data_IF_489773627721
#
_entry.id   IF_489773627721
#
_cell.length_a   1.000
_cell.length_b   1.000
_cell.length_c   1.000
_cell.angle_alpha   90.00
_cell.angle_beta   90.00
_cell.angle_gamma   90.00
#
_symmetry.space_group_name_H-M   'P 1'
#
loop_
_entity.id
_entity.type
_entity.pdbx_description
1 polymer ?
#
# COMPACT_ATOMS: atom_id res chain seq x y z
N UNK A 1 -12.08 -48.41 -2.14
CA UNK A 1 -12.73 -48.06 -1.38
C UNK A 1 -11.83 -47.20 -0.43
N UNK A 2 -11.49 -45.93 -0.82
CA UNK A 2 -10.33 -45.14 0.08
C UNK A 2 -10.47 -44.45 1.05
N UNK A 3 -9.95 -44.84 2.31
CA UNK A 3 -9.99 -45.05 3.54
C UNK A 3 -10.06 -43.73 3.78
N UNK A 4 -11.11 -42.44 4.00
CA UNK A 4 -11.24 -41.58 4.29
C UNK A 4 -10.16 -41.32 6.13
N UNK A 5 -9.01 -40.80 5.34
CA UNK A 5 -8.70 -40.24 7.07
C UNK A 5 -9.29 -39.29 7.82
N UNK A 6 -10.19 -39.43 8.78
CA UNK A 6 -10.74 -38.77 9.82
C UNK A 6 -9.73 -37.24 9.86
N UNK A 7 -9.72 -36.46 9.78
CA UNK A 7 -9.14 -34.99 10.26
C UNK A 7 -9.03 -35.32 11.51
N UNK A 8 -7.87 -35.62 12.12
CA UNK A 8 -7.68 -34.83 13.17
C UNK A 8 -7.47 -33.67 13.88
N UNK A 9 -8.15 -32.88 14.50
CA UNK A 9 -8.13 -31.35 14.60
C UNK A 9 -6.19 -31.45 15.52
N UNK A 10 -5.14 -30.39 14.82
CA UNK A 10 -3.99 -30.28 14.97
C UNK A 10 -3.66 -30.57 16.50
N UNK A 11 -2.42 -30.51 16.84
CA UNK A 11 -2.32 -30.63 18.33
C UNK A 11 -2.21 -29.16 18.89
N UNK A 12 -2.68 -28.40 20.09
CA UNK A 12 -2.83 -27.80 20.70
C UNK A 12 -1.19 -26.35 20.57
N UNK A 13 -1.28 -25.64 19.85
CA UNK A 13 0.19 -24.81 19.72
C UNK A 13 0.81 -25.31 18.89
N UNK A 14 0.44 -26.16 17.69
CA UNK A 14 0.96 -26.15 16.69
C UNK A 14 1.07 -25.21 15.70
N UNK A 15 1.92 -25.32 14.92
CA UNK A 15 2.02 -24.34 14.04
C UNK A 15 0.25 -24.38 12.81
N UNK A 16 0.13 -25.53 12.77
CA UNK A 16 -1.44 -25.75 11.62
C UNK A 16 -2.97 -24.90 13.01
N UNK A 17 -2.61 -25.10 13.89
CA UNK A 17 -3.56 -24.52 15.20
C UNK A 17 -3.35 -23.16 14.96
N UNK A 18 -2.17 -22.51 15.14
CA UNK A 18 -1.88 -21.20 15.18
C UNK A 18 -2.49 -20.69 13.94
N UNK A 19 -2.15 -21.03 12.87
CA UNK A 19 -2.80 -20.32 11.46
C UNK A 19 -4.09 -20.83 11.33
N UNK A 20 -4.81 -21.38 11.87
CA UNK A 20 -6.29 -21.76 12.04
C UNK A 20 -7.28 -21.22 12.61
N UNK A 21 -6.61 -20.43 13.62
CA UNK A 21 -7.11 -19.85 14.89
C UNK A 21 -6.63 -18.66 15.13
N UNK A 22 -5.87 -17.66 14.11
CA UNK A 22 -5.03 -16.67 14.43
C UNK A 22 -5.65 -15.30 14.43
N UNK A 23 -6.96 -15.50 13.89
CA UNK A 23 -7.82 -14.38 13.99
C UNK A 23 -8.86 -14.03 14.68
N UNK A 24 -9.26 -15.92 15.60
CA UNK A 24 -9.76 -15.85 16.78
C UNK A 24 -8.85 -15.57 17.64
N UNK A 25 -7.93 -15.78 18.08
CA UNK A 25 -6.51 -15.34 19.26
C UNK A 25 -6.61 -14.16 19.31
N UNK A 26 -6.43 -12.96 18.19
CA UNK A 26 -5.93 -11.92 18.13
C UNK A 26 -7.29 -10.73 18.12
N UNK A 27 -8.59 -11.38 17.86
CA UNK A 27 -10.10 -10.72 18.16
C UNK A 27 -9.64 -11.05 19.81
N UNK A 28 -9.94 -12.18 20.16
CA UNK A 28 -9.92 -12.18 21.91
C UNK A 28 -8.90 -11.10 22.46
N UNK A 29 -7.77 -11.04 21.91
CA UNK A 29 -6.89 -10.36 22.78
C UNK A 29 -7.20 -8.35 22.33
N UNK A 30 -8.00 -8.58 21.25
CA UNK A 30 -8.08 -6.96 20.84
C UNK A 30 -9.26 -6.75 21.94
N UNK A 31 -10.10 -7.80 22.11
CA UNK A 31 -11.42 -7.81 23.01
C UNK A 31 -11.05 -7.08 24.53
N UNK A 32 -10.21 -8.23 24.43
CA UNK A 32 -9.74 -8.05 26.10
C UNK A 32 -9.38 -6.54 26.22
N UNK A 33 -7.97 -5.68 25.09
CA UNK A 33 -7.86 -4.92 25.20
C UNK A 33 -8.40 -3.69 25.43
N UNK A 34 -10.12 -4.22 24.38
CA UNK A 34 -11.11 -2.84 24.62
C UNK A 34 -12.36 -2.79 26.23
N UNK A 35 -11.98 -4.50 26.27
CA UNK A 35 -12.65 -4.25 27.79
C UNK A 35 -12.10 -3.61 28.78
N UNK A 36 -10.71 -3.68 29.03
CA UNK A 36 -10.17 -3.03 29.40
C UNK A 36 -10.33 -1.16 29.84
N UNK A 37 -10.81 -0.80 28.83
CA UNK A 37 -12.07 0.63 28.87
C UNK A 37 -12.85 0.38 30.05
N UNK A 38 -13.64 -0.34 29.96
CA UNK A 38 -14.87 -0.39 30.74
C UNK A 38 -14.77 -0.42 32.35
N UNK A 39 -13.57 -0.41 32.79
CA UNK A 39 -13.33 -0.06 34.28
C UNK A 39 -12.20 1.33 34.44
N UNK A 40 -12.71 2.05 35.26
CA UNK A 40 -12.09 3.15 35.80
C UNK A 40 -10.38 2.82 36.00
N UNK A 41 -10.10 2.00 36.68
CA UNK A 41 -8.27 1.62 37.06
C UNK A 41 -7.78 1.51 35.36
N UNK A 42 -8.29 0.18 34.85
CA UNK A 42 -7.66 -0.11 33.50
C UNK A 42 -7.68 0.99 32.73
N UNK A 43 -8.88 1.35 31.99
CA UNK A 43 -9.22 2.59 31.11
C UNK A 43 -8.07 3.87 31.08
N UNK A 44 -7.49 3.96 32.00
CA UNK A 44 -5.93 4.86 32.17
C UNK A 44 -5.11 4.09 31.26
N UNK A 45 -5.00 2.82 31.33
CA UNK A 45 -3.80 2.25 30.57
C UNK A 45 -4.26 1.55 28.99
N UNK A 46 -5.43 1.47 29.43
CA UNK A 46 -6.00 0.62 27.95
C UNK A 46 -6.30 1.58 26.86
N UNK A 47 -6.37 3.08 27.53
CA UNK A 47 -6.70 4.30 26.36
C UNK A 47 -5.63 4.40 25.52
N UNK A 48 -4.00 4.21 25.97
CA UNK A 48 -3.14 4.19 25.76
C UNK A 48 -2.72 3.51 24.07
N UNK A 49 -3.42 2.78 23.98
CA UNK A 49 -3.51 1.94 22.68
C UNK A 49 -4.53 2.04 21.75
N UNK A 50 -5.51 2.99 22.14
CA UNK A 50 -6.83 3.44 21.05
C UNK A 50 -6.38 4.65 20.35
N UNK A 51 -6.01 5.58 21.27
CA UNK A 51 -6.42 7.23 21.11
C UNK A 51 -4.85 8.17 20.71
N UNK A 52 -4.40 9.10 20.22
CA UNK A 52 -3.30 9.60 19.34
C UNK A 52 -2.98 10.38 20.93
N UNK A 53 -1.52 10.21 21.38
CA UNK A 53 -1.39 10.25 22.85
C UNK A 53 -0.89 11.75 23.26
N UNK A 54 -0.03 12.61 22.18
CA UNK A 54 0.63 13.66 21.85
C UNK A 54 -0.17 14.98 21.72
N UNK A 55 -1.03 14.93 22.26
CA UNK A 55 -2.23 16.18 21.35
C UNK A 55 -1.58 17.83 21.81
N UNK A 56 -1.54 18.43 20.74
CA UNK A 56 -1.00 19.81 21.04
C UNK A 56 -2.14 20.76 20.94
N UNK A 57 -2.73 21.42 21.72
CA UNK A 57 -3.47 22.59 21.38
C UNK A 57 -2.79 24.14 21.72
N UNK A 58 -3.03 24.21 20.28
CA UNK A 58 -2.90 25.77 20.34
C UNK A 58 -3.85 27.12 20.46
N UNK A 59 -3.90 28.02 21.53
CA UNK A 59 -4.92 28.80 21.29
C UNK A 59 -5.00 29.90 20.83
N UNK A 60 -5.24 29.94 19.86
CA UNK A 60 -5.32 31.11 18.97
C UNK A 60 -6.10 32.68 19.69
N UNK A 61 -5.64 33.51 20.06
CA UNK A 61 -5.69 34.25 21.38
C UNK A 61 -7.07 34.99 20.37
N UNK A 62 -7.66 34.62 19.70
CA UNK A 62 -9.05 35.59 18.89
C UNK A 62 -10.03 34.69 18.98
N UNK A 63 -10.50 34.26 19.83
CA UNK A 63 -12.34 33.20 19.69
C UNK A 63 -12.36 32.77 18.98
N UNK A 64 -11.45 31.83 17.95
CA UNK A 64 -11.43 30.96 16.98
C UNK A 64 -11.49 29.28 17.63
N UNK A 65 -11.94 28.27 16.93
CA UNK A 65 -11.42 26.63 17.60
C UNK A 65 -10.19 26.42 17.89
N UNK A 66 -10.03 25.88 19.42
CA UNK A 66 -8.58 25.33 19.19
C UNK A 66 -7.61 23.83 18.04
N UNK A 67 -6.73 24.86 17.57
CA UNK A 67 -6.45 23.91 16.95
C UNK A 67 -5.49 23.06 16.78
N UNK A 68 -6.08 22.08 17.45
CA UNK A 68 -5.13 20.29 17.55
C UNK A 68 -4.21 20.10 16.64
N UNK A 69 -3.08 20.27 17.19
CA UNK A 69 -1.59 19.40 16.45
C UNK A 69 -1.77 18.13 17.29
N UNK A 70 -0.69 16.93 16.48
CA UNK A 70 -0.07 15.45 17.28
C UNK A 70 1.19 15.67 16.88
N UNK A 71 1.55 15.49 18.13
CA UNK A 71 2.96 15.33 17.85
C UNK A 71 3.62 13.49 17.89
N UNK A 72 4.79 13.15 17.57
CA UNK A 72 4.98 12.04 18.14
C UNK A 72 5.92 11.75 18.99
N UNK A 73 5.47 10.07 19.71
CA UNK A 73 6.42 10.12 20.87
C UNK A 73 6.30 8.13 21.04
N UNK A 74 7.48 7.84 22.25
CA UNK A 74 7.90 6.85 22.29
C UNK A 74 5.95 5.74 22.42
N UNK A 75 4.87 6.62 23.19
CA UNK A 75 3.86 5.97 23.58
C UNK A 75 2.75 5.45 22.40
N UNK A 76 3.15 6.05 21.06
CA UNK A 76 2.66 5.85 19.97
C UNK A 76 2.77 4.37 19.72
N UNK A 77 4.12 3.65 20.29
CA UNK A 77 4.44 2.42 19.81
C UNK A 77 3.16 1.49 20.17
N UNK A 78 2.90 1.87 21.53
CA UNK A 78 1.61 0.80 22.03
C UNK A 78 -0.02 0.88 21.28
N UNK A 79 -0.10 2.07 20.87
CA UNK A 79 -0.94 2.82 19.06
C UNK A 79 -0.85 1.92 18.73
N UNK A 80 0.27 1.59 17.75
CA UNK A 80 0.75 0.94 16.40
C UNK A 80 0.43 -0.56 16.66
N UNK A 81 0.69 -1.16 17.75
CA UNK A 81 0.80 -2.24 17.90
C UNK A 81 -0.50 -2.46 18.30
N UNK A 82 -1.60 -1.86 18.58
CA UNK A 82 -3.15 -2.09 18.54
C UNK A 82 -3.71 -2.07 17.54
N UNK A 83 -3.53 -1.20 16.42
CA UNK A 83 -3.74 -1.02 14.76
C UNK A 83 -3.03 -1.87 14.20
N UNK A 84 -1.83 -2.65 14.62
CA UNK A 84 -1.45 -3.81 13.84
C UNK A 84 -2.35 -4.91 14.30
N UNK A 85 -3.22 -5.34 15.69
CA UNK A 85 -4.07 -6.29 15.62
C UNK A 85 -5.55 -6.10 15.01
N UNK A 86 -5.66 -4.67 14.91
CA UNK A 86 -7.00 -4.48 13.95
C UNK A 86 -6.73 -4.68 12.49
N UNK A 87 -5.56 -4.48 12.37
CA UNK A 87 -4.80 -5.12 10.82
C UNK A 87 -5.04 -6.33 10.50
N UNK A 88 -4.94 -7.04 11.29
CA UNK A 88 -4.16 -8.56 11.17
C UNK A 88 -6.22 -9.07 11.43
N UNK A 89 -6.74 -8.67 11.75
CA UNK A 89 -8.13 -8.82 12.37
C UNK A 89 -9.16 -8.80 10.96
N UNK A 90 -8.85 -7.16 10.68
CA UNK A 90 -9.27 -6.91 8.88
C UNK A 90 -8.97 -7.58 8.13
N UNK A 91 -7.76 -8.25 7.82
CA UNK A 91 -7.43 -9.21 6.98
C UNK A 91 -8.05 -10.55 6.82
N UNK A 92 -8.08 -11.10 8.19
CA UNK A 92 -8.72 -12.09 8.18
C UNK A 92 -10.17 -12.26 8.00
N UNK A 93 -10.64 -11.26 8.27
CA UNK A 93 -12.09 -10.70 7.86
C UNK A 93 -12.72 -10.61 6.10
N UNK A 94 -11.36 -9.78 5.59
CA UNK A 94 -11.34 -9.84 4.34
C UNK A 94 -11.37 -11.18 3.44
N UNK A 95 -10.25 -11.79 4.04
CA UNK A 95 -10.18 -13.27 3.17
C UNK A 95 -11.27 -14.41 3.52
N UNK A 96 -12.41 -14.25 4.99
CA UNK A 96 -13.27 -15.03 4.61
C UNK A 96 -14.25 -14.85 4.66
N UNK A 97 -14.78 -13.40 4.25
CA UNK A 97 -16.06 -12.89 4.07
C UNK A 97 -16.41 -12.49 2.53
N UNK A 98 -15.05 -12.41 1.98
CA UNK A 98 -14.60 -11.79 0.56
C UNK A 98 -13.97 -12.76 -0.54
N UNK A 99 -12.84 -13.19 -0.04
CA UNK A 99 -12.17 -13.81 -0.89
C UNK A 99 -12.46 -15.09 -0.95
N UNK A 100 -12.34 -15.70 -0.07
CA UNK A 100 -13.13 -17.33 0.56
C UNK A 100 -15.01 -17.41 -0.65
N UNK A 101 -15.49 -16.36 0.06
CA UNK A 101 -16.91 -16.82 -0.94
C UNK A 101 -16.91 -16.33 -2.27
N UNK A 102 -15.90 -14.92 -2.92
CA UNK A 102 -15.78 -15.47 -4.47
C UNK A 102 -15.11 -16.68 -5.22
N UNK A 103 -14.00 -16.91 -4.34
CA UNK A 103 -12.89 -18.60 -4.44
C UNK A 103 -14.30 -19.50 -4.51
N UNK A 104 -14.87 -19.68 -3.49
CA UNK A 104 -16.52 -21.22 -3.32
C UNK A 104 -16.92 -20.71 -4.75
N UNK A 105 -17.68 -19.14 -5.12
CA UNK A 105 -18.39 -19.30 -6.23
C UNK A 105 -17.76 -19.50 -7.93
N UNK A 106 -16.12 -19.22 -7.70
CA UNK A 106 -15.24 -19.76 -8.77
C UNK A 106 -15.04 -21.08 -8.92
N UNK A 107 -14.95 -21.63 -8.36
CA UNK A 107 -14.50 -23.34 -7.90
C UNK A 107 -12.89 -23.30 -8.70
N UNK A 108 -11.97 -22.77 -8.08
CA UNK A 108 -10.89 -22.46 -8.49
C UNK A 108 -9.84 -23.80 -8.08
N UNK A 109 -9.08 -24.24 -8.54
CA UNK A 109 -7.95 -25.19 -7.95
C UNK A 109 -7.39 -24.71 -6.83
N UNK A 110 -6.85 -25.30 -5.98
CA UNK A 110 -5.94 -25.01 -4.82
C UNK A 110 -4.99 -24.16 -5.38
N UNK A 111 -3.98 -24.14 -6.33
CA UNK A 111 -2.79 -23.25 -6.61
C UNK A 111 -3.30 -21.94 -7.04
N UNK A 112 -4.66 -21.88 -8.14
CA UNK A 112 -5.25 -20.84 -8.64
C UNK A 112 -5.76 -19.92 -7.31
N UNK A 113 -6.19 -20.76 -6.22
CA UNK A 113 -6.83 -20.06 -5.18
C UNK A 113 -5.87 -19.64 -4.36
N UNK A 114 -4.45 -19.92 -3.86
CA UNK A 114 -3.39 -19.35 -3.16
C UNK A 114 -3.42 -18.03 -3.91
N UNK A 115 -3.26 -17.88 -5.09
CA UNK A 115 -2.82 -16.70 -5.84
C UNK A 115 -3.78 -15.90 -6.21
N UNK A 116 -5.10 -16.50 -6.01
CA UNK A 116 -6.26 -15.29 -6.07
C UNK A 116 -6.35 -14.79 -4.63
N UNK A 117 -5.73 -15.35 -3.60
CA UNK A 117 -6.55 -14.65 -2.22
C UNK A 117 -5.21 -13.80 -2.27
N UNK A 118 -4.10 -14.28 -2.49
CA UNK A 118 -2.48 -13.01 -2.44
C UNK A 118 -2.74 -11.57 -3.21
N UNK A 119 -3.21 -12.24 -4.36
CA UNK A 119 -3.72 -11.02 -5.09
C UNK A 119 -5.09 -10.18 -4.62
N UNK A 120 -6.00 -11.21 -3.86
CA UNK A 120 -7.01 -9.96 -3.39
C UNK A 120 -7.17 -9.19 -2.09
N UNK A 121 -5.84 -9.84 -1.01
CA UNK A 121 -5.54 -8.89 0.23
C UNK A 121 -4.97 -7.46 -0.63
N UNK A 122 -3.75 -7.92 -1.67
CA UNK A 122 -3.10 -7.16 -2.46
C UNK A 122 -3.81 -5.83 -2.80
N UNK A 123 -4.75 -6.10 -3.77
CA UNK A 123 -6.14 -5.52 -4.26
C UNK A 123 -6.64 -4.49 -3.23
N UNK A 124 -7.29 -5.51 -1.77
CA UNK A 124 -7.36 -4.37 -1.08
C UNK A 124 -7.04 -3.67 -0.10
N UNK A 125 -5.49 -3.80 0.19
CA UNK A 125 -4.55 -2.70 0.47
C UNK A 125 -4.04 -1.71 -0.34
N UNK A 126 -4.03 -2.15 -1.24
CA UNK A 126 -3.92 -0.98 -2.91
C UNK A 126 -5.17 0.06 -2.94
N UNK A 127 -6.38 -0.50 -2.64
CA UNK A 127 -7.48 0.42 -2.81
C UNK A 127 -7.65 1.14 -1.95
N UNK A 128 -7.10 0.51 -0.26
CA UNK A 128 -7.39 1.40 0.94
C UNK A 128 -6.50 2.09 1.35
N UNK A 129 -5.10 2.11 0.80
CA UNK A 129 -4.07 2.86 0.19
C UNK A 129 -4.46 4.24 -1.10
N UNK A 130 -4.49 3.89 -2.00
CA UNK A 130 -5.23 4.92 -2.78
C UNK A 130 -6.40 5.86 -1.99
N UNK A 131 -7.28 5.16 -1.92
CA UNK A 131 -8.27 6.22 -1.49
C UNK A 131 -7.80 7.51 -0.27
N UNK A 132 -7.06 6.68 0.80
CA UNK A 132 -6.40 7.65 1.59
C UNK A 132 -5.26 8.43 1.48
N UNK A 133 -4.91 7.77 0.32
CA UNK A 133 -3.42 8.89 -0.40
C UNK A 133 -4.28 10.34 -1.18
N UNK A 134 -5.40 9.99 -1.74
CA UNK A 134 -5.57 10.61 -2.62
C UNK A 134 -6.40 11.73 -1.69
N UNK A 135 -7.65 11.23 -0.43
CA UNK A 135 -8.26 12.05 0.54
C UNK A 135 -6.92 12.91 0.99
N UNK A 136 -5.47 12.70 1.17
CA UNK A 136 -4.96 13.56 1.74
C UNK A 136 -4.01 14.32 0.72
N UNK A 137 -4.28 13.97 -0.84
CA UNK A 137 -4.19 14.72 -1.80
C UNK A 137 -4.69 15.90 -2.43
N UNK A 138 -5.89 15.21 -2.32
CA UNK A 138 -7.54 16.23 -2.27
C UNK A 138 -7.15 17.47 -0.81
N UNK A 139 -7.47 17.26 0.05
CA UNK A 139 -7.16 17.87 1.22
C UNK A 139 -5.76 19.09 0.90
N UNK A 140 -4.66 18.69 0.85
CA UNK A 140 -3.70 19.59 0.22
C UNK A 140 -3.97 20.07 -1.11
N UNK A 141 -4.23 20.04 -2.48
CA UNK A 141 -4.79 20.27 -3.13
C UNK A 141 -5.39 21.65 -3.26
N UNK A 142 -6.97 21.40 -2.40
CA UNK A 142 -7.62 22.42 -1.98
C UNK A 142 -7.25 23.16 -0.59
N UNK A 143 -6.06 23.28 -0.20
CA UNK A 143 -5.28 24.02 0.79
C UNK A 143 -4.70 25.16 -0.06
N UNK A 144 -4.10 24.27 -1.20
CA UNK A 144 -3.61 25.31 -2.27
C UNK A 144 -3.94 26.42 -3.12
N UNK A 145 -5.36 25.75 -3.39
CA UNK A 145 -6.02 26.52 -4.21
C UNK A 145 -6.97 27.43 -3.49
N UNK A 146 -7.36 27.61 -2.14
CA UNK A 146 -7.78 28.28 -1.00
C UNK A 146 -6.83 29.39 -0.69
N UNK A 147 -5.24 29.21 -1.32
CA UNK A 147 -4.16 30.53 -1.14
C UNK A 147 -4.71 31.56 -2.08
N UNK A 148 -5.60 31.47 -2.89
CA UNK A 148 -6.06 32.67 -3.45
C UNK A 148 -7.13 33.87 -2.60
N UNK A 149 -7.85 32.95 -1.83
CA UNK A 149 -8.43 33.66 -0.76
C UNK A 149 -7.96 34.11 0.59
N UNK A 150 -7.06 33.68 1.48
CA UNK A 150 -6.31 33.77 1.98
C UNK A 150 -5.07 35.25 1.86
N UNK A 151 -5.71 35.96 1.74
CA UNK A 151 -4.82 37.20 2.34
C UNK A 151 -5.24 37.48 3.37
N UNK A 152 -4.89 36.87 5.06
CA UNK A 152 -5.10 37.51 6.07
C UNK A 152 -3.94 37.41 6.39
N UNK A 153 -3.13 38.57 7.36
CA UNK A 153 -2.05 38.44 7.65
C UNK A 153 -2.20 37.62 9.43
N UNK A 154 -1.84 36.51 9.13
CA UNK A 154 -1.17 35.70 10.99
C UNK A 154 0.01 36.36 10.82
N UNK A 155 -0.11 37.16 11.50
CA UNK A 155 1.77 37.96 11.76
C UNK A 155 2.10 37.16 13.17
N UNK A 156 3.36 37.16 13.40
CA UNK A 156 4.23 36.50 14.76
C UNK A 156 3.84 35.27 14.66
N UNK A 157 5.14 34.30 15.35
CA UNK A 157 5.64 33.23 15.96
C UNK A 157 5.53 32.47 15.55
N UNK A 158 6.48 31.65 15.41
CA UNK A 158 7.98 30.72 16.35
C UNK A 158 8.74 30.12 15.38
N UNK A 159 9.81 30.30 16.25
CA UNK A 159 11.21 29.96 15.73
C UNK A 159 11.04 28.56 17.08
N UNK A 160 9.94 27.39 16.40
CA UNK A 160 10.72 25.82 16.70
C UNK A 160 10.15 25.13 15.53
N UNK A 161 10.63 24.01 15.11
CA UNK A 161 10.08 23.14 14.07
C UNK A 161 10.13 23.67 12.29
N UNK A 162 11.27 23.99 12.56
CA UNK A 162 11.84 23.74 10.63
C UNK A 162 11.96 22.29 10.17
N UNK A 163 12.35 21.64 11.13
CA UNK A 163 12.56 19.96 10.87
C UNK A 163 11.23 19.71 10.19
N UNK A 164 9.75 19.52 11.00
CA UNK A 164 8.63 19.27 11.06
C UNK A 164 8.00 19.64 9.73
N UNK A 165 7.91 21.04 9.34
CA UNK A 165 7.01 21.63 8.43
C UNK A 165 8.07 21.51 7.05
N UNK A 166 9.11 21.09 6.73
CA UNK A 166 9.83 20.57 5.71
C UNK A 166 10.15 19.20 5.58
N UNK A 167 9.86 18.23 6.49
CA UNK A 167 9.54 16.40 6.14
C UNK A 167 8.20 16.75 5.85
N UNK A 168 7.65 17.61 6.35
CA UNK A 168 6.01 17.33 5.65
C UNK A 168 5.89 17.98 3.90
N UNK A 169 6.18 18.81 4.06
CA UNK A 169 6.77 18.90 2.30
C UNK A 169 7.23 17.50 1.56
N UNK A 170 8.06 16.67 1.93
CA UNK A 170 9.16 15.84 1.44
C UNK A 170 7.96 14.23 1.20
N UNK A 171 7.41 14.81 2.47
CA UNK A 171 6.34 13.89 3.09
C UNK A 171 5.04 13.63 1.53
N UNK A 172 4.51 14.68 1.77
CA UNK A 172 3.50 15.52 0.20
C UNK A 172 4.07 15.02 -0.73
N UNK A 173 5.62 15.65 -1.14
CA UNK A 173 5.94 14.91 -2.50
C UNK A 173 5.98 13.61 -2.61
N UNK A 174 6.51 12.53 -1.72
CA UNK A 174 6.38 11.26 -1.42
C UNK A 174 4.71 10.76 -2.01
N UNK A 175 3.77 11.69 -1.24
CA UNK A 175 2.57 10.91 -1.42
C UNK A 175 1.71 11.28 -2.76
N UNK A 176 2.30 12.55 -3.19
CA UNK A 176 1.96 12.65 -5.15
C UNK A 176 2.85 11.86 -6.14
N UNK A 177 3.94 11.17 -5.19
CA UNK A 177 4.22 10.12 -6.48
C UNK A 177 4.04 8.83 -5.79
N UNK A 178 3.36 8.79 -4.80
CA UNK A 178 2.83 7.62 -4.18
C UNK A 178 1.17 6.79 -4.70
N UNK A 179 0.62 8.12 -4.71
CA UNK A 179 -0.64 7.77 -5.15
C UNK A 179 -0.53 7.16 -6.91
N UNK A 180 -0.35 7.43 -7.75
CA UNK A 180 -0.27 7.38 -9.08
C UNK A 180 0.15 5.39 -9.01
N UNK A 181 1.09 5.54 -8.40
CA UNK A 181 1.86 4.06 -7.85
C UNK A 181 0.86 2.95 -7.15
N UNK A 182 0.14 3.32 -6.07
CA UNK A 182 -1.16 3.01 -6.02
C UNK A 182 -2.08 2.38 -6.24
N UNK A 183 -2.37 3.14 -7.62
CA UNK A 183 -3.34 3.43 -8.46
C UNK A 183 -2.91 2.23 -9.68
N UNK A 184 -1.97 1.99 -10.27
CA UNK A 184 -1.59 1.33 -11.46
C UNK A 184 -1.22 0.07 -10.43
N UNK A 185 -0.90 -0.27 -9.21
CA UNK A 185 -1.10 -1.49 -8.60
C UNK A 185 -2.45 -2.21 -8.35
N UNK A 186 -3.03 -0.94 -7.82
CA UNK A 186 -4.85 -1.57 -7.87
C UNK A 186 -5.14 -1.96 -8.81
N UNK A 187 -4.91 -1.31 -10.25
CA UNK A 187 -4.99 -1.80 -11.46
C UNK A 187 -4.95 -3.31 -11.48
N UNK A 188 -3.55 -3.49 -11.47
CA UNK A 188 -3.22 -5.33 -11.86
C UNK A 188 -3.30 -6.01 -11.05
N UNK A 189 -3.80 -6.03 -9.58
CA UNK A 189 -4.50 -6.73 -9.14
C UNK A 189 -5.54 -6.99 -9.18
N UNK A 190 -6.83 -6.34 -9.42
CA UNK A 190 -7.98 -5.75 -9.81
C UNK A 190 -7.92 -6.94 -11.03
N UNK A 191 -7.05 -6.75 -12.14
CA UNK A 191 -6.60 -6.95 -13.53
C UNK A 191 -6.76 -8.69 -13.49
N UNK A 192 -5.95 -9.45 -12.27
CA UNK A 192 -5.86 -10.25 -12.24
C UNK A 192 -7.13 -11.08 -11.23
N UNK A 193 -7.71 -10.61 -10.50
CA UNK A 193 -8.86 -11.04 -9.72
C UNK A 193 -10.03 -11.44 -10.98
N UNK A 194 -10.32 -10.38 -12.10
CA UNK A 194 -11.09 -10.47 -13.19
C UNK A 194 -10.22 -11.77 -14.16
N UNK A 195 -9.13 -11.66 -14.49
CA UNK A 195 -8.76 -12.51 -15.01
C UNK A 195 -8.92 -14.55 -14.52
N UNK A 196 -9.07 -14.51 -12.96
CA UNK A 196 -9.38 -15.43 -12.53
C UNK A 196 -11.17 -15.90 -12.56
N UNK A 197 -11.63 -14.71 -12.87
CA UNK A 197 -13.03 -15.07 -13.07
C UNK A 197 -13.44 -15.47 -14.35
N UNK A 198 -12.65 -14.59 -15.56
CA UNK A 198 -13.09 -14.87 -16.75
C UNK A 198 -11.66 -14.72 -17.73
N UNK A 199 -11.49 -15.69 -18.28
CA UNK A 199 -10.04 -15.62 -18.93
C UNK A 199 -10.00 -14.76 -20.18
N UNK A 200 -11.12 -14.25 -20.69
CA UNK A 200 -11.31 -13.64 -22.09
C UNK A 200 -11.18 -12.14 -21.26
N UNK A 201 -11.16 -11.71 -20.55
CA UNK A 201 -10.99 -10.19 -19.77
C UNK A 201 -9.44 -9.82 -19.69
N UNK A 202 -8.75 -10.14 -20.68
CA UNK A 202 -7.34 -9.67 -20.78
C UNK A 202 -6.75 -8.31 -21.13
N UNK A 203 -8.01 -7.57 -21.72
CA UNK A 203 -8.03 -6.04 -21.76
C UNK A 203 -7.52 -5.41 -20.70
N UNK A 204 -7.69 -5.54 -19.72
CA UNK A 204 -7.72 -5.58 -18.62
C UNK A 204 -5.50 -5.22 -17.94
N UNK A 205 -4.99 -5.85 -18.29
CA UNK A 205 -3.34 -5.95 -18.60
C UNK A 205 -2.89 -5.19 -19.16
N UNK A 206 -4.06 -5.12 -20.62
CA UNK A 206 -3.29 -4.21 -21.23
C UNK A 206 -3.55 -2.31 -21.51
N UNK A 207 -4.27 -2.18 -20.04
CA UNK A 207 -4.88 -1.01 -19.27
C UNK A 207 -3.91 -0.55 -18.72
N UNK A 208 -3.25 -1.85 -17.57
CA UNK A 208 -2.63 -2.07 -16.44
C UNK A 208 -1.43 -1.21 -17.53
N UNK A 209 -0.73 -1.83 -18.27
CA UNK A 209 0.68 -1.92 -18.55
C UNK A 209 0.78 -0.08 -19.58
N UNK A 210 -0.30 0.25 -20.22
CA UNK A 210 -0.53 1.96 -20.66
C UNK A 210 -0.32 2.98 -19.41
N UNK A 211 -1.12 2.00 -18.74
CA UNK A 211 -1.16 3.31 -17.09
C UNK A 211 0.33 3.11 -16.45
N UNK A 212 1.11 2.16 -16.26
CA UNK A 212 1.95 1.96 -15.93
C UNK A 212 2.88 2.37 -16.37
N UNK A 213 3.34 2.52 -17.60
CA UNK A 213 4.54 3.20 -18.10
C UNK A 213 3.68 4.90 -18.03
N UNK A 214 2.65 5.50 -18.02
CA UNK A 214 1.93 6.95 -17.93
C UNK A 214 2.64 7.31 -16.07
N UNK A 215 2.59 6.16 -15.54
CA UNK A 215 2.68 7.03 -14.07
C UNK A 215 4.42 7.05 -13.66
N UNK A 216 5.07 6.14 -14.45
CA UNK A 216 6.38 6.37 -14.70
C UNK A 216 7.47 7.53 -15.06
N UNK A 217 6.50 7.96 -16.15
CA UNK A 217 7.10 9.01 -16.69
C UNK A 217 6.60 10.24 -15.98
N UNK A 218 5.10 10.23 -15.63
CA UNK A 218 4.56 11.13 -14.63
C UNK A 218 5.93 11.36 -13.30
N UNK A 219 5.97 9.96 -12.50
CA UNK A 219 6.97 9.90 -11.27
C UNK A 219 8.34 10.78 -11.64
N UNK A 220 8.98 10.12 -12.87
CA UNK A 220 9.82 11.07 -13.12
C UNK A 220 10.36 12.37 -13.07
N UNK A 221 9.14 12.90 -14.17
CA UNK A 221 9.17 14.29 -14.73
C UNK A 221 8.91 15.51 -13.18
N UNK A 222 7.93 14.52 -12.39
CA UNK A 222 7.60 15.31 -10.80
C UNK A 222 8.76 15.37 -10.07
N UNK A 223 9.42 14.13 -10.34
CA UNK A 223 10.72 14.52 -8.96
C UNK A 223 12.36 15.46 -9.91
N UNK A 224 12.28 15.07 -11.16
CA UNK A 224 13.63 16.00 -11.84
C UNK A 224 12.45 17.29 -11.74
N UNK A 225 11.42 17.82 -11.99
CA UNK A 225 11.07 19.08 -11.36
C UNK A 225 11.27 19.58 -10.09
N UNK A 226 10.72 18.69 -9.01
CA UNK A 226 10.67 19.10 -7.72
C UNK A 226 12.93 18.93 -7.23
N UNK A 227 13.27 18.27 -6.99
CA UNK A 227 14.37 18.02 -6.84
C UNK A 227 15.37 18.52 -7.92
N UNK A 228 15.57 18.94 -8.75
CA UNK A 228 16.19 19.54 -10.22
C UNK A 228 15.89 20.81 -10.36
N UNK A 229 14.86 21.71 -9.99
CA UNK A 229 14.52 22.91 -10.63
C UNK A 229 13.84 23.41 -9.15
N UNK A 230 12.92 22.73 -8.51
CA UNK A 230 12.19 23.28 -7.21
C UNK A 230 12.96 24.05 -6.21
N UNK A 231 13.99 22.39 -5.51
CA UNK A 231 14.71 22.50 -4.43
C UNK A 231 16.08 23.43 -4.16
N UNK A 232 16.72 23.39 -5.91
CA UNK A 232 17.60 24.46 -6.37
C UNK A 232 17.46 26.22 -6.26
N UNK A 233 16.37 26.40 -6.26
CA UNK A 233 15.97 27.20 -6.17
C UNK A 233 16.07 28.44 -4.69
N UNK A 234 15.69 27.39 -3.66
CA UNK A 234 16.52 27.70 -2.06
C UNK A 234 17.41 27.48 -1.39
N UNK A 235 18.26 26.57 -2.25
CA UNK A 235 19.58 25.84 -1.95
C UNK A 235 20.33 26.78 -1.01
N UNK A 236 20.87 26.67 0.00
CA UNK A 236 21.65 27.04 1.56
C UNK A 236 22.52 26.41 2.02
N UNK A 237 24.02 26.65 1.60
CA UNK A 237 25.23 25.98 1.95
C UNK A 237 25.65 25.16 3.23
N UNK A 238 24.64 25.49 4.23
CA UNK A 238 25.34 25.07 5.50
C UNK A 238 23.91 23.65 5.99
N UNK A 239 24.27 22.78 5.95
CA UNK A 239 24.14 21.53 6.73
C UNK A 239 24.14 21.95 8.14
N UNK A 240 22.68 21.59 8.60
CA UNK A 240 22.22 21.60 9.99
C UNK A 240 21.32 21.25 10.71
N UNK A 241 21.31 20.32 11.60
CA UNK A 241 20.65 18.72 12.03
C UNK A 241 19.51 20.07 12.94
N UNK A 242 19.73 21.01 13.84
CA UNK A 242 19.18 21.74 14.67
C UNK A 242 18.25 22.80 14.14
N UNK A 243 18.56 23.35 12.78
CA UNK A 243 17.53 24.33 11.95
C UNK A 243 16.79 23.80 11.04
N UNK A 244 17.10 22.30 10.67
CA UNK A 244 16.36 21.07 9.91
C UNK A 244 16.60 21.70 8.23
N UNK A 245 17.83 21.97 8.29
CA UNK A 245 18.12 22.53 6.85
C UNK A 245 18.65 21.07 6.38
N UNK A 246 18.02 20.65 5.89
CA UNK A 246 18.35 19.13 5.06
C UNK A 246 18.01 19.44 3.36
N UNK A 247 18.04 21.15 2.54
CA UNK A 247 18.40 21.07 1.33
C UNK A 247 20.02 21.23 1.11
N UNK A 248 20.45 20.49 1.18
CA UNK A 248 21.89 20.01 0.52
C UNK A 248 21.78 19.13 -0.91
N UNK A 249 22.81 19.69 -1.71
CA UNK A 249 23.24 19.16 -2.54
C UNK A 249 23.07 17.48 -2.66
N UNK A 250 23.74 17.02 -1.95
CA UNK A 250 23.82 15.61 -1.78
C UNK A 250 22.83 14.67 -1.14
N UNK A 251 22.00 15.22 -0.48
CA UNK A 251 20.77 14.92 -0.31
C UNK A 251 19.47 15.13 -1.43
N UNK A 252 19.75 16.05 -2.08
CA UNK A 252 18.85 15.88 -3.62
C UNK A 252 19.19 15.10 -4.34
N UNK A 253 20.56 14.95 -4.13
CA UNK A 253 21.06 13.71 -5.35
C UNK A 253 21.17 12.46 -5.17
N UNK A 254 20.93 12.41 -3.97
CA UNK A 254 20.75 10.72 -3.07
C UNK A 254 19.33 10.70 -3.47
N UNK A 255 18.25 11.63 -2.90
CA UNK A 255 17.20 11.63 -2.93
C UNK A 255 16.52 10.98 -4.55
N UNK A 256 17.21 12.22 -5.40
CA UNK A 256 16.79 11.36 -6.84
C UNK A 256 17.15 10.07 -7.25
N UNK A 257 18.78 9.79 -6.91
CA UNK A 257 19.14 8.93 -7.33
C UNK A 257 17.90 7.44 -6.63
N UNK A 258 18.04 7.24 -5.32
CA UNK A 258 17.26 6.65 -4.77
C UNK A 258 15.69 6.48 -5.46
N UNK A 259 14.90 7.64 -6.34
CA UNK A 259 13.77 7.54 -6.70
C UNK A 259 14.22 6.77 -8.35
N UNK A 260 15.41 7.42 -8.83
CA UNK A 260 15.13 7.07 -10.02
C UNK A 260 16.03 5.51 -10.22
N UNK A 261 16.93 5.06 -9.28
CA UNK A 261 17.27 3.13 -8.87
C UNK A 261 15.93 2.42 -8.49
N UNK A 262 15.10 3.35 -7.70
CA UNK A 262 13.49 2.51 -7.84
C UNK A 262 12.62 2.14 -9.03
N UNK A 263 12.98 3.51 -9.72
CA UNK A 263 12.10 3.71 -11.09
C UNK A 263 12.87 2.98 -12.11
N UNK A 264 14.16 2.43 -12.28
CA UNK A 264 14.76 1.52 -13.23
C UNK A 264 14.82 -0.10 -12.59
N UNK A 265 14.42 -0.27 -11.46
CA UNK A 265 14.23 -1.59 -10.79
C UNK A 265 12.85 -1.75 -11.08
N UNK A 266 12.23 -1.63 -10.87
CA UNK A 266 10.90 -1.37 -11.73
C UNK A 266 10.45 -2.04 -12.99
N UNK A 267 10.80 -0.76 -13.89
CA UNK A 267 11.09 -0.27 -15.14
C UNK A 267 11.63 -1.67 -15.71
N UNK A 268 12.72 -2.61 -15.07
CA UNK A 268 13.38 -3.96 -15.42
C UNK A 268 12.26 -4.75 -15.18
N UNK A 269 11.83 -4.77 -14.20
CA UNK A 269 11.05 -5.65 -13.87
C UNK A 269 9.60 -6.05 -14.64
N UNK A 270 8.99 -4.35 -15.30
CA UNK A 270 8.58 -4.54 -16.37
C UNK A 270 8.31 -5.37 -17.78
N UNK A 271 10.17 -4.67 -17.84
CA UNK A 271 10.83 -4.95 -19.42
C UNK A 271 10.55 -6.35 -19.60
N UNK A 272 11.20 -7.39 -18.28
CA UNK A 272 11.37 -8.55 -18.43
C UNK A 272 10.37 -9.73 -18.59
N UNK A 273 9.39 -8.75 -18.04
CA UNK A 273 7.60 -9.15 -17.88
C UNK A 273 7.66 -9.40 -19.40
N UNK A 274 7.51 -7.84 -20.30
CA UNK A 274 6.79 -7.66 -21.54
C UNK A 274 7.74 -8.68 -22.50
N UNK A 275 9.13 -8.95 -22.46
CA UNK A 275 9.96 -9.58 -23.27
C UNK A 275 9.62 -11.24 -23.01
N UNK A 276 9.47 -11.43 -21.80
CA UNK A 276 8.99 -13.15 -21.66
C UNK A 276 7.30 -13.43 -22.46
N UNK A 277 6.42 -12.37 -22.32
CA UNK A 277 5.15 -12.50 -22.98
C UNK A 277 5.66 -12.51 -24.80
N UNK A 278 6.19 -11.39 -25.01
CA UNK A 278 6.29 -11.38 -26.05
C UNK A 278 6.73 -12.92 -26.41
N UNK A 279 8.08 -13.63 -25.88
CA UNK A 279 8.67 -14.97 -26.45
C UNK A 279 7.64 -16.06 -26.14
N UNK A 280 6.82 -16.36 -25.36
CA UNK A 280 5.63 -17.09 -25.26
C UNK A 280 4.66 -16.98 -26.38
N UNK A 281 4.14 -15.93 -26.90
CA UNK A 281 3.36 -15.35 -28.01
C UNK A 281 3.84 -15.99 -29.78
N UNK A 282 5.34 -15.36 -29.65
CA UNK A 282 5.82 -16.28 -30.61
C UNK A 282 6.57 -17.79 -30.68
N UNK A 283 6.17 -18.25 -29.82
CA UNK A 283 6.23 -19.50 -29.66
C UNK A 283 5.10 -20.58 -29.50
N UNK A 284 4.11 -19.49 -29.19
CA UNK A 284 2.66 -20.33 -29.76
C UNK A 284 2.35 -19.97 -30.68
N UNK A 285 2.91 -19.25 -31.69
CA UNK A 285 2.76 -18.92 -33.33
C UNK A 285 3.54 -19.83 -34.49
N UNK A 286 4.77 -20.18 -33.60
CA UNK A 286 5.15 -21.56 -34.45
C UNK A 286 4.55 -23.04 -34.39
N UNK A 287 3.57 -23.37 -35.78
CA UNK A 287 2.57 -24.48 -35.61
C UNK A 287 2.99 -25.69 -34.81
N UNK A 288 3.03 -25.84 -33.48
CA UNK A 288 3.24 -27.58 -33.43
C UNK A 288 3.03 -28.63 -33.86
N UNK A 289 2.63 -29.81 -34.49
CA UNK A 289 2.29 -30.97 -35.04
C UNK A 289 1.35 -31.08 -34.29
N UNK A 290 0.11 -31.05 -34.70
CA UNK A 290 -1.44 -31.63 -34.03
C UNK A 290 -1.53 -33.32 -32.92
N UNK A 291 -1.35 -32.81 -31.91
CA UNK A 291 -1.95 -34.14 -30.70
C UNK A 291 -2.91 -33.62 -29.97
N UNK A 292 -4.11 -34.32 -29.93
CA UNK A 292 -5.39 -33.64 -28.90
C UNK A 292 -5.66 -33.28 -28.13
N UNK A 293 -5.53 -32.59 -27.51
CA UNK A 293 -5.87 -32.53 -26.21
C UNK A 293 -6.92 -30.84 -25.74
N UNK A 294 -7.86 -30.58 -26.55
CA UNK A 294 -8.45 -28.97 -26.12
C UNK A 294 -8.90 -28.69 -25.12
N UNK A 295 -8.81 -29.80 -24.09
CA UNK A 295 -9.30 -29.08 -22.85
C UNK A 295 -7.77 -28.55 -21.91
N UNK A 296 -6.61 -29.49 -22.18
CA UNK A 296 -5.44 -29.09 -21.54
C UNK A 296 -4.89 -28.00 -21.97
N UNK A 297 -5.02 -27.23 -22.87
CA UNK A 297 -4.24 -26.36 -23.51
C UNK A 297 -4.76 -24.40 -22.77
N UNK A 298 -6.23 -24.38 -22.39
CA UNK A 298 -6.52 -23.64 -21.88
C UNK A 298 -6.16 -23.48 -20.55
N UNK A 299 -6.25 -24.71 -19.68
CA UNK A 299 -5.80 -24.78 -18.22
C UNK A 299 -4.26 -24.67 -18.15
N UNK A 300 -3.42 -24.86 -19.32
CA UNK A 300 -2.01 -24.58 -19.34
C UNK A 300 -1.88 -23.54 -19.21
N UNK A 301 -2.10 -22.99 -19.88
CA UNK A 301 -1.81 -21.26 -20.67
C UNK A 301 -2.55 -20.42 -19.31
N UNK A 302 -3.23 -20.79 -18.62
CA UNK A 302 -3.87 -19.62 -17.54
C UNK A 302 -3.33 -20.50 -16.09
N UNK A 303 -2.15 -21.30 -16.15
CA UNK A 303 -1.57 -21.81 -15.42
C UNK A 303 0.19 -21.53 -15.59
N UNK A 304 0.10 -20.82 -16.25
CA UNK A 304 1.53 -20.26 -17.57
C UNK A 304 1.59 -18.92 -16.91
N UNK A 305 0.60 -17.86 -17.18
CA UNK A 305 0.10 -16.67 -17.19
C UNK A 305 0.28 -16.38 -15.71
N UNK A 306 -0.15 -17.17 -14.99
CA UNK A 306 -0.34 -17.08 -12.97
C UNK A 306 1.17 -17.24 -12.85
N UNK A 307 1.86 -18.32 -13.39
CA UNK A 307 3.26 -18.73 -12.60
C UNK A 307 4.29 -17.29 -13.54
N UNK A 308 4.12 -16.77 -14.22
CA UNK A 308 4.72 -15.70 -14.67
C UNK A 308 4.37 -14.19 -14.10
N UNK A 309 3.42 -14.11 -13.55
CA UNK A 309 2.95 -12.77 -12.93
C UNK A 309 3.51 -12.97 -10.95
N UNK A 310 3.44 -14.02 -10.89
CA UNK A 310 3.91 -14.06 -9.54
C UNK A 310 5.43 -14.10 -9.59
N UNK A 311 6.42 -14.41 -10.47
CA UNK A 311 7.59 -14.58 -9.99
C UNK A 311 8.31 -13.02 -10.68
N UNK A 312 7.56 -12.23 -11.26
CA UNK A 312 8.07 -10.94 -11.44
C UNK A 312 7.45 -9.85 -10.57
N UNK A 313 6.11 -9.83 -10.27
CA UNK A 313 5.50 -8.89 -9.32
C UNK A 313 5.58 -9.72 -7.68
N UNK A 314 5.84 -10.44 -7.53
CA UNK A 314 5.92 -10.57 -6.20
C UNK A 314 7.62 -10.62 -5.66
N UNK A 315 7.31 -9.80 -4.46
CA UNK A 315 8.86 -9.47 -3.86
C UNK A 315 10.10 -10.59 -3.60
#
# INVERSE_FOLDING_TARGET
MGLRKKNKSPPVLSHEFVIQNHADAVSCLAMGLLMGLMFEVTSKYAIMFITVQYNVTYNIDDGSDPVHFYEYGPKDMATIFFYMLIAIILHAVIQEYILDKINRRLHLSKTKHSKFNESGQLAFFYLFSFVWGASILSAVIFRLNSSIFAKLPIGSMHFQNCTSKRLESLQRLGLILLVPHYLVELIFHASRLFYFSDENKQKGFTLWALLFVMARLLTLTLSVLTFGFGLTKAENPGFSVAEGNFNILTIRISCLAAICLTQAWMMWKFINFQLKKWREHAQNQIPKKKTNTKIKSTKKESCRYNCMYHKYFTI
#
